data_IF_481723790142
#
_entry.id   IF_481723790142
#
_cell.length_a   1.000
_cell.length_b   1.000
_cell.length_c   1.000
_cell.angle_alpha   90.00
_cell.angle_beta   90.00
_cell.angle_gamma   90.00
#
_symmetry.space_group_name_H-M   'P 1'
#
loop_
_entity.id
_entity.type
_entity.pdbx_description
1 polymer ?
#
# COMPACT_ATOMS: atom_id res chain seq x y z
N UNK A 1 19.02 17.16 -15.00
CA UNK A 1 20.34 16.82 -14.38
C UNK A 1 19.53 16.15 -13.18
N UNK A 2 18.77 16.10 -12.91
CA UNK A 2 18.40 15.54 -11.89
C UNK A 2 18.32 16.55 -10.30
N UNK A 3 18.74 17.24 -10.42
CA UNK A 3 18.85 18.23 -9.19
C UNK A 3 18.17 19.48 -8.52
N UNK A 4 16.70 19.27 -8.47
CA UNK A 4 16.38 20.05 -8.62
C UNK A 4 15.24 20.84 -6.71
N UNK A 5 14.67 19.63 -6.16
CA UNK A 5 14.42 19.84 -5.14
C UNK A 5 15.36 19.56 -4.52
N UNK A 6 15.94 18.78 -4.61
CA UNK A 6 17.82 18.09 -3.51
C UNK A 6 18.49 18.96 -3.11
N UNK A 7 18.21 20.26 -3.95
CA UNK A 7 19.48 21.52 -3.60
C UNK A 7 19.33 22.20 -2.77
N UNK A 8 20.48 22.68 -1.64
CA UNK A 8 19.87 23.30 -0.60
C UNK A 8 20.16 24.85 -1.46
N UNK A 9 20.12 25.41 -2.65
CA UNK A 9 19.79 26.51 -3.16
C UNK A 9 18.19 27.19 -3.39
N UNK A 10 18.34 28.73 -2.32
CA UNK A 10 17.02 29.26 -1.53
C UNK A 10 16.56 29.20 -2.97
N UNK A 11 16.79 29.58 -4.24
CA UNK A 11 15.59 29.74 -5.22
C UNK A 11 14.60 28.39 -5.54
N UNK A 12 15.31 27.22 -6.18
CA UNK A 12 14.98 26.24 -6.24
C UNK A 12 14.85 24.95 -5.26
N UNK A 13 14.69 25.69 -3.91
CA UNK A 13 14.02 24.91 -2.99
C UNK A 13 13.04 25.64 -2.82
N UNK A 14 12.79 26.91 -2.61
CA UNK A 14 11.23 27.28 -2.83
C UNK A 14 10.49 27.50 -3.93
N UNK A 15 11.03 27.14 -5.14
CA UNK A 15 9.79 26.40 -6.46
C UNK A 15 10.06 25.06 -6.14
N UNK A 16 10.45 23.97 -5.67
CA UNK A 16 10.20 22.87 -5.33
C UNK A 16 8.80 22.68 -4.30
N UNK A 17 9.33 23.29 -2.82
CA UNK A 17 8.12 24.02 -2.26
C UNK A 17 6.77 24.04 -2.63
N UNK A 18 6.72 24.97 -3.82
CA UNK A 18 5.61 25.68 -4.84
C UNK A 18 5.06 24.26 -5.13
N UNK A 19 5.99 23.58 -6.14
CA UNK A 19 5.35 22.58 -7.25
C UNK A 19 4.94 21.41 -6.51
N UNK A 20 5.66 20.90 -4.97
CA UNK A 20 4.87 20.08 -4.18
C UNK A 20 3.49 20.32 -3.39
N UNK A 21 2.98 21.94 -3.43
CA UNK A 21 2.27 22.31 -2.77
C UNK A 21 0.90 22.50 -4.34
N UNK A 22 1.29 22.60 -4.99
CA UNK A 22 0.78 22.84 -6.43
C UNK A 22 -0.41 21.41 -6.69
N UNK A 23 0.77 20.56 -6.99
CA UNK A 23 0.30 18.52 -6.80
C UNK A 23 -0.37 18.82 -5.63
N UNK A 24 -0.11 18.79 -4.25
CA UNK A 24 -0.85 18.58 -3.17
C UNK A 24 -2.07 18.69 -3.14
N UNK A 25 -2.34 20.17 -3.73
CA UNK A 25 -3.48 21.01 -4.09
C UNK A 25 -4.24 20.36 -5.29
N UNK A 26 -3.67 20.07 -6.13
CA UNK A 26 -4.42 19.84 -7.32
C UNK A 26 -4.81 18.05 -7.18
N UNK A 27 -4.39 17.04 -6.45
CA UNK A 27 -4.44 15.81 -5.87
C UNK A 27 -5.83 15.89 -4.77
N UNK A 28 -5.76 16.82 -4.01
CA UNK A 28 -7.11 17.05 -3.02
C UNK A 28 -8.13 17.65 -3.88
N UNK A 29 -8.01 18.59 -4.84
CA UNK A 29 -9.46 19.03 -5.15
C UNK A 29 -9.75 17.89 -6.39
N UNK A 30 -9.01 16.93 -6.94
CA UNK A 30 -9.40 15.63 -7.57
C UNK A 30 -8.93 14.54 -6.86
N UNK A 31 -9.75 13.91 -6.12
CA UNK A 31 -9.74 12.86 -5.21
C UNK A 31 -9.77 11.30 -6.65
N UNK A 32 -9.13 10.43 -5.41
CA UNK A 32 -9.13 9.06 -6.03
C UNK A 32 -10.93 8.70 -7.11
N UNK A 33 -9.96 8.36 -8.10
CA UNK A 33 -11.94 7.80 -8.46
C UNK A 33 -11.30 6.57 -9.89
N UNK A 34 -12.48 6.06 -10.21
CA UNK A 34 -12.68 5.33 -11.33
C UNK A 34 -12.40 6.18 -13.00
N UNK A 35 -12.00 5.74 -13.75
CA UNK A 35 -11.77 6.50 -14.95
C UNK A 35 -10.98 8.11 -14.04
N UNK A 36 -9.77 8.11 -13.60
CA UNK A 36 -9.15 9.67 -13.69
C UNK A 36 -8.98 10.53 -14.40
N UNK A 37 -9.30 11.65 -13.91
CA UNK A 37 -9.48 12.97 -15.24
C UNK A 37 -8.33 13.25 -15.22
N UNK A 38 -8.17 13.58 -16.30
CA UNK A 38 -6.46 14.61 -16.89
C UNK A 38 -5.65 15.33 -15.96
N UNK A 39 -6.54 16.25 -15.10
CA UNK A 39 -5.94 16.84 -14.27
C UNK A 39 -5.05 16.07 -13.62
N UNK A 40 -5.88 15.08 -12.50
CA UNK A 40 -5.32 14.59 -11.95
C UNK A 40 -4.22 13.38 -12.07
N UNK A 41 -4.50 13.03 -13.37
CA UNK A 41 -3.33 11.99 -13.90
C UNK A 41 -1.98 12.84 -14.15
N UNK A 42 -2.19 14.29 -14.99
CA UNK A 42 -1.11 15.25 -14.84
C UNK A 42 -0.88 15.85 -13.39
N UNK A 43 -1.25 15.64 -12.42
CA UNK A 43 -1.01 16.18 -10.86
C UNK A 43 0.26 14.85 -10.41
N UNK A 44 -0.12 13.73 -10.82
CA UNK A 44 0.80 12.34 -10.77
C UNK A 44 1.84 12.21 -11.78
N UNK A 45 1.58 12.86 -12.76
CA UNK A 45 2.90 12.65 -13.40
C UNK A 45 4.12 13.64 -12.99
N UNK A 46 3.57 14.91 -12.63
CA UNK A 46 4.36 16.02 -12.27
C UNK A 46 5.12 15.53 -10.78
N UNK A 47 4.28 14.34 -10.34
CA UNK A 47 4.87 14.28 -8.59
C UNK A 47 6.03 12.65 -9.17
N UNK A 48 5.31 12.18 -10.02
CA UNK A 48 7.07 11.31 -10.74
C UNK A 48 7.67 11.77 -11.22
N UNK A 49 8.03 13.32 -11.89
CA UNK A 49 8.87 13.99 -12.33
C UNK A 49 10.15 14.47 -11.21
N UNK A 50 8.80 15.05 -9.91
CA UNK A 50 9.09 15.12 -8.60
C UNK A 50 10.22 14.41 -7.97
N UNK A 51 9.82 13.00 -7.76
CA UNK A 51 10.49 11.97 -7.49
C UNK A 51 11.32 10.86 -8.13
N UNK A 52 11.57 11.44 -8.75
CA UNK A 52 12.91 10.98 -9.69
C UNK A 52 14.26 12.05 -9.75
N UNK A 53 14.25 12.25 -8.23
CA UNK A 53 15.33 13.58 -8.53
C UNK A 53 16.11 12.23 -8.15
N UNK A 54 17.72 12.91 -8.52
CA UNK A 54 18.98 12.02 -8.28
C UNK A 54 19.92 12.35 -6.99
N UNK A 55 19.76 13.68 -6.71
CA UNK A 55 20.30 14.11 -5.24
C UNK A 55 20.08 14.37 -4.09
N UNK A 56 19.95 14.82 -2.98
CA UNK A 56 19.15 14.83 -2.00
C UNK A 56 20.37 15.62 -1.08
N UNK A 57 20.16 16.88 -1.31
CA UNK A 57 21.26 17.71 -0.18
C UNK A 57 20.31 18.26 0.66
N UNK A 58 18.78 18.29 0.66
CA UNK A 58 18.26 18.60 1.54
C UNK A 58 16.66 18.21 0.84
N UNK A 59 15.73 17.33 1.84
CA UNK A 59 14.72 16.35 1.43
C UNK A 59 13.24 17.56 2.45
N UNK A 60 13.74 18.94 2.65
CA UNK A 60 12.60 19.77 3.42
C UNK A 60 11.29 19.49 2.29
N UNK A 61 11.50 19.80 1.56
CA UNK A 61 10.20 20.07 0.66
C UNK A 61 9.54 18.89 0.11
N UNK A 62 10.15 17.58 0.30
CA UNK A 62 9.59 16.33 -0.28
C UNK A 62 9.10 16.03 0.96
N UNK A 63 9.74 16.21 2.65
CA UNK A 63 8.93 15.74 3.59
C UNK A 63 7.89 16.50 4.53
N UNK A 64 7.66 17.88 3.82
CA UNK A 64 6.86 18.12 4.22
C UNK A 64 5.14 18.09 2.68
N UNK A 65 5.96 17.99 2.13
CA UNK A 65 4.40 16.94 0.99
C UNK A 65 3.94 15.55 1.42
N UNK A 66 5.01 15.10 2.05
CA UNK A 66 4.68 13.34 2.80
C UNK A 66 3.92 13.94 3.80
N UNK A 67 4.25 14.76 5.02
CA UNK A 67 3.47 15.10 6.22
C UNK A 67 1.85 15.59 5.79
N UNK A 68 2.15 16.41 4.48
CA UNK A 68 1.06 16.96 4.26
C UNK A 68 -0.61 16.04 3.88
N UNK A 69 -0.02 15.56 3.39
CA UNK A 69 -0.66 13.91 2.58
C UNK A 69 -0.81 13.39 3.89
N UNK A 70 -0.06 12.66 5.10
CA UNK A 70 -0.39 12.23 6.14
C UNK A 70 -1.18 12.57 6.83
N UNK A 71 -1.45 14.03 6.93
CA UNK A 71 -2.21 14.56 8.29
C UNK A 71 -3.79 14.12 7.36
N UNK A 72 -4.09 14.25 6.21
CA UNK A 72 -4.90 14.69 5.34
C UNK A 72 -5.35 13.03 5.45
N UNK A 73 -4.52 11.70 5.65
CA UNK A 73 -5.32 10.51 5.95
C UNK A 73 -5.40 10.26 7.31
N UNK A 74 -4.85 10.99 7.92
CA UNK A 74 -5.60 10.84 9.55
C UNK A 74 -6.41 11.45 9.91
N UNK A 75 -6.39 13.03 9.52
CA UNK A 75 -7.86 13.51 9.21
C UNK A 75 -9.45 12.35 9.12
N UNK A 76 -8.82 11.75 7.88
CA UNK A 76 -9.95 10.85 7.23
C UNK A 76 -10.65 9.45 7.93
N UNK A 77 -9.27 9.09 8.36
CA UNK A 77 -9.10 7.81 9.65
C UNK A 77 -9.96 7.94 10.80
N UNK A 78 -10.23 8.83 11.20
CA UNK A 78 -11.03 9.70 12.42
C UNK A 78 -12.58 9.35 11.75
N UNK A 79 -12.42 9.57 10.23
CA UNK A 79 -14.30 10.11 10.40
C UNK A 79 -14.69 8.03 9.92
N UNK A 80 -15.77 7.76 10.41
CA UNK A 80 -16.33 6.70 10.58
C UNK A 80 -17.00 5.88 9.31
N UNK A 81 -16.69 4.70 8.76
CA UNK A 81 -16.88 4.55 7.21
C UNK A 81 -18.75 3.39 7.82
N UNK A 82 -19.45 4.36 7.34
CA UNK A 82 -20.98 3.65 7.68
C UNK A 82 -21.67 2.68 6.94
N UNK A 83 -20.84 3.07 5.32
CA UNK A 83 -21.42 1.18 4.96
C UNK A 83 -20.15 1.38 3.53
N UNK A 84 -19.84 0.31 3.27
CA UNK A 84 -18.80 -0.36 2.37
C UNK A 84 -17.44 -0.57 2.83
N UNK A 85 -16.53 -0.51 2.12
CA UNK A 85 -14.89 -0.71 2.17
C UNK A 85 -13.96 0.72 1.65
N UNK A 86 -13.39 1.09 2.44
CA UNK A 86 -12.71 2.33 2.60
C UNK A 86 -11.23 1.56 2.77
N UNK A 87 -10.40 2.38 1.05
CA UNK A 87 -9.02 1.65 1.30
C UNK A 87 -8.36 2.79 1.25
N UNK A 88 -7.25 3.16 1.64
CA UNK A 88 -6.19 4.19 2.28
C UNK A 88 -4.68 3.57 2.01
N UNK A 89 -4.41 4.75 0.96
CA UNK A 89 -2.96 4.50 0.68
C UNK A 89 -1.70 5.05 1.15
N UNK A 90 -1.09 4.56 2.31
CA UNK A 90 -0.15 5.43 3.28
C UNK A 90 1.29 5.46 2.40
N UNK A 91 2.26 4.49 2.34
CA UNK A 91 3.33 5.00 1.57
C UNK A 91 3.68 3.56 0.88
N UNK A 92 4.14 3.52 -0.26
CA UNK A 92 4.64 2.69 -1.28
C UNK A 92 3.72 1.62 -1.25
N UNK A 93 3.93 0.34 -0.93
CA UNK A 93 2.37 -0.51 -0.77
C UNK A 93 1.77 -1.27 0.18
N UNK A 94 2.17 0.25 1.53
CA UNK A 94 1.30 0.06 2.58
C UNK A 94 -0.03 0.28 2.87
N UNK A 95 -1.26 -0.08 2.51
CA UNK A 95 -2.64 -0.22 2.63
C UNK A 95 -3.17 -0.61 4.17
N UNK A 96 -4.38 0.73 4.37
CA UNK A 96 -5.65 -0.01 5.59
C UNK A 96 -6.66 0.07 4.88
N UNK A 97 -7.31 -0.58 4.90
CA UNK A 97 -8.97 -1.49 4.51
C UNK A 97 -9.59 -1.24 5.86
N UNK A 98 -10.53 -0.43 5.96
CA UNK A 98 -11.45 -0.18 6.64
C UNK A 98 -12.79 -0.16 6.43
N UNK A 99 -13.53 -1.15 7.29
CA UNK A 99 -15.22 -0.93 7.10
C UNK A 99 -15.97 -0.43 8.04
N UNK A 100 -16.90 -1.25 8.54
CA UNK A 100 -17.63 -0.26 9.84
C UNK A 100 -17.30 -0.46 11.02
N UNK A 101 -16.87 -1.76 11.40
CA UNK A 101 -16.16 -2.50 12.66
C UNK A 101 -14.85 -2.73 12.47
N UNK A 102 -14.50 -2.64 11.36
CA UNK A 102 -13.03 -3.66 11.66
C UNK A 102 -11.76 -2.24 10.82
N UNK A 103 -10.48 -2.13 11.08
CA UNK A 103 -9.66 -1.32 10.25
C UNK A 103 -8.45 -2.35 10.36
N UNK A 104 -8.06 -2.99 9.12
CA UNK A 104 -7.06 -3.98 8.61
C UNK A 104 -5.94 -3.05 8.40
N UNK A 105 -4.46 -3.37 8.71
CA UNK A 105 -3.32 -2.73 7.96
C UNK A 105 -2.29 -3.85 7.03
N UNK A 106 -1.72 -3.12 6.02
CA UNK A 106 -1.14 -4.27 5.47
C UNK A 106 0.45 -3.56 4.69
N UNK A 107 1.31 -3.73 5.52
CA UNK A 107 2.78 -3.78 4.70
C UNK A 107 2.73 -2.37 5.06
N UNK A 108 2.47 -1.81 6.29
CA UNK A 108 2.94 -0.34 6.57
C UNK A 108 4.41 -0.32 7.12
N UNK A 109 5.05 0.91 6.49
CA UNK A 109 6.53 1.12 6.76
C UNK A 109 6.68 2.59 6.81
N UNK A 110 7.76 2.98 7.24
CA UNK A 110 7.92 4.26 7.24
C UNK A 110 8.57 4.68 6.29
N UNK A 111 9.64 3.56 5.92
CA UNK A 111 9.88 3.88 4.27
C UNK A 111 11.30 4.83 4.88
N UNK A 112 12.14 5.02 3.86
CA UNK A 112 13.40 5.60 4.12
C UNK A 112 14.15 6.25 2.89
N UNK A 113 14.72 7.76 2.73
CA UNK A 113 15.56 8.56 1.91
C UNK A 113 16.80 8.55 2.48
N UNK A 114 17.84 7.97 2.45
CA UNK A 114 18.85 8.69 2.38
C UNK A 114 19.26 8.31 4.37
N UNK A 115 18.83 7.08 4.85
CA UNK A 115 18.58 7.04 6.68
C UNK A 115 17.59 7.62 7.09
N UNK A 116 16.99 8.43 6.24
CA UNK A 116 15.84 9.41 7.66
C UNK A 116 14.83 8.79 6.63
N UNK A 117 13.65 8.59 7.91
CA UNK A 117 12.37 8.37 7.69
C UNK A 117 11.48 9.09 6.88
N UNK A 118 10.75 8.32 5.70
CA UNK A 118 9.85 8.94 4.93
C UNK A 118 8.43 9.53 5.77
N UNK A 119 8.05 8.57 6.46
CA UNK A 119 6.64 8.72 7.42
C UNK A 119 6.95 8.51 9.24
N UNK A 120 6.49 9.71 9.50
CA UNK A 120 7.38 9.51 11.07
C UNK A 120 6.42 9.22 11.67
N UNK A 121 7.30 8.18 12.55
CA UNK A 121 7.08 7.29 14.09
C UNK A 121 5.67 7.83 14.58
N UNK A 122 5.73 9.52 14.72
CA UNK A 122 4.47 9.58 15.85
C UNK A 122 3.19 9.43 14.48
N UNK A 123 3.23 9.76 12.96
CA UNK A 123 2.24 9.42 11.84
C UNK A 123 1.94 7.94 12.29
N UNK A 124 2.68 7.20 11.99
CA UNK A 124 2.83 5.71 12.18
C UNK A 124 2.18 5.28 14.07
N UNK A 125 2.28 6.00 14.69
CA UNK A 125 1.60 5.22 16.04
C UNK A 125 0.34 5.94 15.96
N UNK A 126 -0.43 6.86 15.25
CA UNK A 126 -1.72 7.58 15.00
C UNK A 126 -2.23 6.29 13.73
N UNK A 127 -1.65 5.60 13.51
CA UNK A 127 -2.67 4.82 12.52
C UNK A 127 -2.43 3.67 13.12
N UNK A 128 -1.56 3.04 13.72
CA UNK A 128 -1.90 1.81 14.87
C UNK A 128 -2.70 2.30 15.76
N UNK A 129 -3.23 3.14 16.32
CA UNK A 129 -4.31 3.77 17.19
C UNK A 129 -6.00 3.26 16.52
N UNK A 130 -5.82 3.23 14.95
CA UNK A 130 -7.08 2.95 14.15
C UNK A 130 -6.78 1.73 13.58
N UNK A 131 -5.92 1.04 13.66
CA UNK A 131 -5.94 -0.19 12.97
C UNK A 131 -5.99 -1.23 14.40
N UNK A 132 -6.78 -2.59 13.52
CA UNK A 132 -6.88 -4.00 14.98
C UNK A 132 -5.83 -4.96 14.64
N UNK A 133 -5.29 -4.99 13.17
CA UNK A 133 -4.75 -5.97 13.06
C UNK A 133 -3.15 -5.31 12.19
N UNK A 134 -2.61 -6.31 11.78
CA UNK A 134 -1.08 -5.96 10.62
C UNK A 134 -0.70 -7.16 10.15
N UNK A 135 -1.02 -7.70 8.33
CA UNK A 135 -0.50 -8.26 7.72
C UNK A 135 1.07 -7.65 6.94
N UNK A 136 1.91 -8.47 7.43
CA UNK A 136 3.20 -8.52 5.94
C UNK A 136 3.50 -9.17 5.29
N UNK A 137 3.51 -9.40 4.02
CA UNK A 137 3.28 -10.21 2.83
C UNK A 137 4.74 -10.91 2.79
N UNK A 138 5.78 -9.98 2.74
CA UNK A 138 7.28 -10.73 2.56
C UNK A 138 8.22 -10.03 3.60
N UNK A 139 9.69 -10.41 3.44
CA UNK A 139 10.57 -9.91 4.29
C UNK A 139 11.49 -9.24 3.22
N UNK A 140 10.77 -8.06 2.42
CA UNK A 140 11.70 -7.03 2.58
C UNK A 140 11.63 -5.47 3.26
N UNK A 141 12.55 -4.50 3.33
CA UNK A 141 12.52 -3.51 4.38
C UNK A 141 11.44 -2.28 4.12
N UNK A 142 10.95 -2.66 2.47
CA UNK A 142 9.85 -1.35 2.31
C UNK A 142 8.43 -2.01 2.39
N UNK A 143 7.98 -3.28 3.45
CA UNK A 143 7.03 -4.37 3.49
C UNK A 143 6.95 -4.67 5.01
N UNK A 144 8.39 -5.00 5.47
CA UNK A 144 8.41 -5.61 7.05
C UNK A 144 9.59 -4.34 7.57
N UNK A 145 8.70 -3.56 8.12
CA UNK A 145 9.46 -2.89 8.87
C UNK A 145 9.30 -3.25 10.85
N UNK A 146 10.10 -3.60 11.85
CA UNK A 146 10.06 -3.76 12.77
C UNK A 146 9.58 -2.94 13.70
N UNK A 147 9.85 -1.76 13.64
CA UNK A 147 9.47 -0.75 14.43
C UNK A 147 7.34 -0.56 14.20
N UNK A 148 7.42 -0.72 13.17
CA UNK A 148 5.84 -0.60 13.19
C UNK A 148 4.96 -2.20 13.81
N UNK A 149 5.53 -3.19 13.59
CA UNK A 149 5.39 -4.45 14.25
C UNK A 149 5.08 -4.14 15.43
N UNK A 150 6.28 -4.17 16.00
CA UNK A 150 6.15 -3.81 18.02
C UNK A 150 5.30 -2.56 18.23
N UNK A 151 5.11 -1.71 17.51
CA UNK A 151 3.33 -0.92 18.19
C UNK A 151 2.16 -1.74 18.22
N UNK A 152 2.09 -2.75 16.98
CA UNK A 152 1.15 -3.37 17.26
C UNK A 152 1.01 -4.03 17.99
N UNK A 153 2.18 -4.62 18.50
CA UNK A 153 1.86 -6.09 19.52
C UNK A 153 2.46 -5.14 20.81
N UNK A 154 2.63 -3.79 21.38
CA UNK A 154 2.86 -3.05 22.04
C UNK A 154 1.26 -2.14 22.57
N UNK A 155 0.23 -2.25 21.13
CA UNK A 155 -1.28 -2.16 21.63
C UNK A 155 -1.93 -3.26 21.83
N UNK A 156 -1.49 -4.62 21.89
CA UNK A 156 -1.62 -6.03 21.97
C UNK A 156 -2.85 -6.13 20.41
N UNK A 157 -2.45 -6.01 19.66
CA UNK A 157 -3.12 -5.76 18.40
C UNK A 157 -2.18 -7.51 17.73
N UNK A 158 -3.15 -8.48 16.77
CA UNK A 158 -2.21 -9.29 16.06
C UNK A 158 -1.20 -8.49 14.90
N UNK A 159 0.02 -9.53 14.87
CA UNK A 159 0.70 -8.93 13.57
C UNK A 159 0.53 -10.40 12.74
N UNK A 160 0.90 -10.70 11.12
CA UNK A 160 0.70 -11.93 10.87
C UNK A 160 1.84 -11.61 9.76
N UNK A 161 2.82 -12.92 10.01
CA UNK A 161 3.83 -12.21 9.19
C UNK A 161 4.22 -14.23 8.36
N UNK A 162 4.86 -14.18 7.00
CA UNK A 162 5.45 -15.68 6.61
C UNK A 162 6.95 -15.75 7.59
N UNK A 163 6.92 -17.41 7.72
CA UNK A 163 7.79 -18.02 9.11
C UNK A 163 9.34 -17.32 8.56
N UNK A 164 9.60 -16.89 7.69
CA UNK A 164 10.86 -16.15 7.38
C UNK A 164 10.99 -14.83 7.84
N UNK A 165 10.08 -14.02 8.38
CA UNK A 165 9.97 -12.19 8.83
C UNK A 165 10.27 -12.86 10.61
N UNK A 166 11.06 -12.49 11.45
CA UNK A 166 11.49 -12.75 12.49
C UNK A 166 11.17 -14.05 13.55
N UNK A 167 11.62 -14.79 12.81
CA UNK A 167 11.07 -16.55 13.28
C UNK A 167 11.24 -16.76 14.77
N UNK A 168 11.98 -16.17 15.49
CA UNK A 168 12.10 -16.24 16.83
C UNK A 168 11.30 -15.49 17.52
N UNK A 169 10.69 -14.58 17.15
CA UNK A 169 9.63 -13.65 17.59
C UNK A 169 8.45 -14.11 17.72
N UNK A 170 7.76 -14.68 19.37
CA UNK A 170 6.56 -15.39 20.05
C UNK A 170 5.45 -14.26 19.84
N UNK A 171 5.76 -13.17 19.90
CA UNK A 171 4.63 -12.27 19.67
C UNK A 171 3.80 -12.45 18.48
N UNK A 172 4.38 -12.58 17.86
CA UNK A 172 4.16 -12.43 16.59
C UNK A 172 3.37 -13.92 15.62
N UNK A 173 2.24 -14.09 15.01
CA UNK A 173 1.66 -14.82 14.22
C UNK A 173 2.54 -15.37 12.91
N UNK A 174 3.35 -16.50 12.57
CA UNK A 174 4.09 -17.29 11.61
C UNK A 174 2.75 -17.67 10.49
N UNK A 175 2.22 -17.40 9.70
CA UNK A 175 1.55 -17.99 8.91
C UNK A 175 2.24 -18.38 7.51
N UNK A 176 2.73 -19.56 7.34
CA UNK A 176 3.08 -20.17 6.27
C UNK A 176 2.81 -21.39 5.34
N UNK A 177 1.88 -21.63 4.38
CA UNK A 177 2.52 -23.51 3.71
C UNK A 177 2.73 -23.68 2.82
N UNK A 178 2.99 -24.35 1.86
CA UNK A 178 2.67 -24.29 0.51
C UNK A 178 1.24 -24.65 -0.10
N UNK A 179 0.47 -24.90 0.29
CA UNK A 179 -1.12 -25.01 0.47
C UNK A 179 -1.69 -23.68 0.86
N UNK A 180 -3.13 -23.41 0.75
CA UNK A 180 -3.90 -22.15 1.09
C UNK A 180 -4.81 -22.59 2.70
N UNK A 181 -4.00 -22.22 3.34
CA UNK A 181 -3.92 -21.55 4.70
C UNK A 181 -5.69 -20.95 4.73
N UNK A 182 -6.56 -21.89 5.61
CA UNK A 182 -8.04 -20.96 6.12
C UNK A 182 -7.90 -20.81 7.75
N UNK A 183 -7.92 -19.60 7.78
CA UNK A 183 -7.90 -19.15 9.67
C UNK A 183 -8.83 -18.08 10.27
N UNK A 184 -9.51 -18.47 10.93
CA UNK A 184 -10.14 -17.57 11.79
C UNK A 184 -9.42 -16.73 12.70
N UNK A 185 -8.86 -15.44 12.76
CA UNK A 185 -8.33 -14.45 13.37
C UNK A 185 -9.45 -13.57 14.54
N UNK A 186 -9.35 -13.94 15.74
CA UNK A 186 -10.16 -12.66 16.53
C UNK A 186 -9.22 -11.61 16.72
N UNK A 187 -9.99 -10.62 17.11
CA UNK A 187 -9.80 -9.36 17.26
C UNK A 187 -10.03 -8.72 18.24
N UNK A 188 -8.94 -8.11 19.03
CA UNK A 188 -8.98 -7.44 20.60
C UNK A 188 -10.45 -6.97 20.40
N UNK A 189 -11.24 -6.10 19.44
CA UNK A 189 -12.83 -5.69 19.62
C UNK A 189 -13.53 -6.48 19.56
N UNK A 190 -13.52 -7.89 19.63
CA UNK A 190 -14.02 -9.04 19.89
C UNK A 190 -15.00 -9.26 18.13
N UNK A 191 -14.28 -8.86 17.15
CA UNK A 191 -14.48 -9.04 16.01
C UNK A 191 -13.86 -9.91 15.21
N UNK A 192 -14.30 -10.45 14.31
CA UNK A 192 -13.17 -11.88 13.68
C UNK A 192 -13.24 -11.85 11.90
N UNK A 193 -11.84 -12.15 11.95
CA UNK A 193 -11.56 -12.15 10.23
C UNK A 193 -11.84 -13.97 9.62
N UNK A 194 -11.77 -13.65 8.48
CA UNK A 194 -11.62 -14.61 8.26
C UNK A 194 -10.48 -14.42 6.47
N UNK A 195 -9.54 -15.71 7.29
CA UNK A 195 -8.28 -15.15 6.19
C UNK A 195 -8.39 -16.71 5.73
N UNK A 196 -7.58 -16.55 4.27
CA UNK A 196 -6.74 -17.29 3.44
C UNK A 196 -5.83 -17.26 3.19
N UNK A 197 -4.73 -17.55 3.71
CA UNK A 197 -2.89 -16.94 3.21
C UNK A 197 -2.65 -18.02 1.99
N UNK A 198 -2.09 -17.56 0.67
CA UNK A 198 -2.10 -18.28 -0.44
C UNK A 198 -0.79 -17.90 -0.46
N UNK A 199 -0.03 -19.32 -1.07
CA UNK A 199 1.41 -19.09 -0.94
C UNK A 199 1.71 -18.62 -2.26
N UNK A 200 2.06 -17.20 -2.43
CA UNK A 200 3.29 -16.28 -3.34
C UNK A 200 4.48 -16.51 -3.39
N UNK A 201 5.33 -16.12 -4.25
CA UNK A 201 6.44 -15.75 -4.03
C UNK A 201 7.27 -14.50 -5.14
N UNK A 202 8.06 -13.84 -4.64
CA UNK A 202 8.63 -12.65 -5.20
C UNK A 202 9.78 -12.92 -5.54
N UNK A 203 10.36 -13.73 -6.82
CA UNK A 203 11.25 -14.34 -7.02
C UNK A 203 11.07 -15.79 -6.24
N UNK A 204 12.73 -16.23 -5.54
CA UNK A 204 12.61 -16.79 -4.61
C UNK A 204 12.22 -16.98 -3.23
N UNK A 205 11.92 -15.09 -3.10
CA UNK A 205 11.36 -15.13 -1.44
C UNK A 205 9.83 -15.11 -1.55
N UNK A 206 9.60 -15.80 0.00
CA UNK A 206 8.35 -16.34 0.27
C UNK A 206 7.79 -15.08 0.17
N UNK A 207 6.60 -14.89 -0.14
CA UNK A 207 5.33 -13.90 -0.27
C UNK A 207 4.63 -14.40 -0.13
N UNK A 208 3.25 -13.93 1.60
CA UNK A 208 1.73 -14.15 1.24
C UNK A 208 1.41 -13.42 0.76
N UNK A 209 0.13 -14.20 -0.14
CA UNK A 209 -0.84 -13.44 -0.42
C UNK A 209 -2.13 -13.20 0.65
N UNK A 210 -2.62 -12.35 0.80
CA UNK A 210 -3.78 -12.45 2.24
C UNK A 210 -5.08 -12.05 1.52
N UNK A 211 -6.24 -12.90 1.44
CA UNK A 211 -7.81 -12.86 1.35
C UNK A 211 -8.18 -12.78 2.55
N UNK A 212 -9.00 -11.22 2.83
CA UNK A 212 -9.23 -11.04 4.34
C UNK A 212 -10.62 -10.82 4.12
N UNK A 213 -11.43 -11.26 4.55
CA UNK A 213 -12.89 -11.11 4.64
C UNK A 213 -13.78 -10.78 6.08
N UNK A 214 -14.01 -9.47 6.12
CA UNK A 214 -14.75 -8.83 7.35
C UNK A 214 -15.71 -9.31 7.34
N UNK A 215 -16.50 -9.43 9.39
CA UNK A 215 -17.75 -9.72 9.24
C UNK A 215 -18.89 -9.15 8.16
N UNK A 216 -18.70 -7.79 7.94
CA UNK A 216 -19.56 -7.38 7.04
C UNK A 216 -19.47 -8.08 5.56
N UNK A 217 -18.56 -8.92 5.21
CA UNK A 217 -18.92 -9.82 3.98
C UNK A 217 -17.68 -9.03 3.31
N UNK A 218 -16.81 -8.06 3.75
CA UNK A 218 -15.94 -7.19 2.30
C UNK A 218 -15.08 -8.04 2.63
N UNK A 219 -14.38 -8.82 1.41
CA UNK A 219 -13.22 -9.02 0.65
C UNK A 219 -12.03 -8.19 0.37
N UNK A 220 -11.08 -8.15 0.94
CA UNK A 220 -9.59 -7.40 0.44
C UNK A 220 -8.73 -8.76 0.23
N UNK A 221 -7.69 -8.70 -0.79
CA UNK A 221 -6.83 -9.31 -1.10
C UNK A 221 -5.50 -8.30 -1.43
N UNK A 222 -4.31 -8.80 -0.94
CA UNK A 222 -3.06 -7.86 -0.89
C UNK A 222 -2.14 -8.83 -1.13
N UNK A 223 -1.37 -9.09 -2.34
CA UNK A 223 -0.99 -9.52 -2.77
C UNK A 223 0.86 -9.33 -2.82
N UNK A 224 1.24 -8.17 -2.18
CA UNK A 224 2.54 -8.00 -1.81
C UNK A 224 3.57 -8.04 -3.36
N UNK A 225 4.40 -8.14 -3.22
CA UNK A 225 5.59 -8.52 -4.55
C UNK A 225 5.45 -9.83 -5.06
N UNK A 226 3.59 -10.25 -5.25
CA UNK A 226 3.44 -11.25 -5.81
C UNK A 226 4.42 -11.02 -7.41
N UNK A 227 5.11 -12.35 -7.83
CA UNK A 227 6.25 -11.79 -8.99
C UNK A 227 6.03 -13.16 -9.94
N UNK A 228 6.09 -14.51 -9.12
CA UNK A 228 6.19 -15.65 -9.69
C UNK A 228 6.05 -15.99 -10.64
N UNK A 229 6.40 -16.68 -11.76
CA UNK A 229 5.49 -16.93 -13.01
C UNK A 229 4.67 -18.13 -12.65
N UNK A 230 5.24 -19.32 -12.22
CA UNK A 230 4.19 -20.54 -11.91
C UNK A 230 3.19 -20.07 -11.10
N UNK A 231 3.67 -19.58 -10.24
CA UNK A 231 1.95 -18.70 -9.34
C UNK A 231 1.27 -18.16 -9.68
N UNK A 232 1.42 -17.15 -10.76
CA UNK A 232 0.56 -16.78 -11.57
C UNK A 232 -0.33 -17.71 -12.15
N UNK A 233 0.35 -18.90 -12.90
CA UNK A 233 -0.25 -19.53 -13.42
C UNK A 233 -1.42 -20.65 -12.95
N UNK A 234 -1.66 -20.85 -11.45
CA UNK A 234 -2.05 -21.62 -10.71
C UNK A 234 -3.10 -20.25 -9.87
N UNK A 235 -2.74 -19.15 -10.06
CA UNK A 235 -3.94 -17.94 -9.46
C UNK A 235 -4.72 -17.11 -10.38
N UNK A 236 -4.67 -17.65 -11.69
CA UNK A 236 -5.55 -17.69 -12.50
C UNK A 236 -6.95 -18.09 -12.66
N UNK A 237 -6.84 -19.07 -11.75
CA UNK A 237 -8.25 -20.04 -11.46
C UNK A 237 -8.96 -19.38 -9.93
N UNK A 238 -8.10 -18.62 -9.50
CA UNK A 238 -8.43 -18.77 -7.73
C UNK A 238 -9.68 -17.92 -7.23
N UNK A 239 -10.22 -17.66 -8.42
CA UNK A 239 -11.65 -17.27 -7.55
C UNK A 239 -12.63 -18.24 -7.70
N UNK A 240 -11.88 -19.47 -8.00
CA UNK A 240 -13.11 -20.97 -7.89
C UNK A 240 -12.61 -21.19 -6.26
N UNK A 241 -12.03 -21.06 -5.80
CA UNK A 241 -11.20 -21.46 -4.38
C UNK A 241 -11.28 -20.12 -3.21
N UNK A 242 -11.62 -18.86 -3.86
CA UNK A 242 -11.55 -17.62 -2.76
C UNK A 242 -13.19 -16.77 -3.12
N UNK A 243 -13.86 -16.14 -2.22
CA UNK A 243 -14.74 -14.80 -2.44
C UNK A 243 -13.73 -14.11 -3.29
N UNK A 244 -14.85 -13.16 -3.84
CA UNK A 244 -14.74 -12.41 -5.04
C UNK A 244 -14.32 -10.92 -4.30
N UNK A 245 -13.24 -10.35 -4.70
CA UNK A 245 -12.51 -9.10 -3.65
C UNK A 245 -13.63 -8.14 -4.17
N UNK A 246 -13.84 -7.50 -2.83
CA UNK A 246 -14.48 -6.08 -3.02
C UNK A 246 -12.89 -4.78 -3.78
N UNK A 247 -11.95 -5.37 -3.55
CA UNK A 247 -10.59 -4.69 -3.52
C UNK A 247 -9.50 -5.71 -3.57
N UNK A 248 -8.37 -5.63 -4.55
CA UNK A 248 -7.40 -6.24 -4.63
C UNK A 248 -6.34 -5.11 -5.35
N UNK A 249 -5.74 -5.04 -3.57
CA UNK A 249 -4.46 -4.77 -3.75
C UNK A 249 -3.21 -5.00 -4.37
N UNK A 250 -2.78 -4.39 -5.73
CA UNK A 250 -1.54 -5.22 -6.51
C UNK A 250 -0.46 -4.61 -6.33
N UNK A 251 0.64 -4.73 -6.56
CA UNK A 251 1.80 -4.24 -6.97
C UNK A 251 2.01 -4.17 -8.37
N UNK A 252 2.40 -2.50 -8.76
CA UNK A 252 2.33 -1.99 -10.27
C UNK A 252 3.68 -2.76 -11.03
N UNK A 253 4.53 -3.10 -10.21
CA UNK A 253 6.06 -4.09 -10.68
C UNK A 253 5.19 -5.75 -11.07
N UNK A 254 4.11 -6.06 -10.46
CA UNK A 254 3.33 -7.25 -11.16
C UNK A 254 3.46 -7.93 -12.44
N UNK A 255 4.46 -9.27 -12.32
CA UNK A 255 4.47 -10.01 -14.26
C UNK A 255 3.21 -9.94 -14.34
N UNK A 256 2.54 -10.48 -15.43
CA UNK A 256 1.73 -10.64 -15.93
C UNK A 256 0.44 -10.35 -15.03
N UNK A 257 0.31 -9.11 -14.52
CA UNK A 257 -0.57 -8.12 -13.53
C UNK A 257 -2.36 -8.65 -13.95
N UNK A 258 -2.57 -8.41 -15.56
CA UNK A 258 -3.72 -8.66 -15.72
C UNK A 258 -4.05 -10.13 -16.12
N UNK A 259 -3.37 -11.46 -16.17
CA UNK A 259 -3.57 -12.44 -15.12
C UNK A 259 -4.05 -12.75 -13.70
N UNK A 260 -3.34 -11.82 -12.94
CA UNK A 260 -3.50 -11.93 -11.85
C UNK A 260 -4.70 -11.17 -11.23
N UNK A 261 -5.02 -10.21 -11.99
CA UNK A 261 -6.71 -9.33 -12.18
C UNK A 261 -7.81 -10.37 -11.98
N UNK A 262 -7.24 -11.02 -13.36
CA UNK A 262 -8.61 -11.97 -13.82
C UNK A 262 -8.95 -12.69 -13.35
N UNK A 263 -7.70 -13.23 -12.59
CA UNK A 263 -7.92 -14.66 -11.71
C UNK A 263 -8.25 -14.12 -10.70
N UNK A 264 -8.46 -13.31 -9.80
CA UNK A 264 -9.24 -13.19 -8.68
C UNK A 264 -10.49 -12.65 -8.79
N UNK A 265 -10.99 -11.80 -10.17
CA UNK A 265 -11.88 -10.98 -10.64
C UNK A 265 -12.19 -10.10 -10.29
N UNK A 266 -11.72 -9.19 -9.21
CA UNK A 266 -12.23 -8.16 -8.11
C UNK A 266 -13.05 -7.48 -8.80
N UNK A 267 -13.83 -6.69 -7.85
CA UNK A 267 -14.83 -5.23 -8.04
C UNK A 267 -14.04 -4.00 -8.27
N UNK A 268 -12.79 -3.85 -7.58
CA UNK A 268 -12.01 -2.64 -7.98
C UNK A 268 -10.64 -3.28 -7.69
N UNK A 269 -9.91 -2.70 -8.29
CA UNK A 269 -8.16 -2.89 -8.57
C UNK A 269 -7.72 -1.70 -8.13
N UNK A 270 -6.76 -1.62 -7.23
CA UNK A 270 -5.97 -0.39 -6.36
C UNK A 270 -4.52 -0.80 -6.51
N UNK A 271 -3.58 0.09 -7.01
CA UNK A 271 -1.89 -0.24 -7.31
C UNK A 271 -1.05 0.35 -6.02
N UNK A 272 -0.12 -0.32 -5.75
CA UNK A 272 0.63 0.02 -5.09
C UNK A 272 2.01 -0.27 -5.63
N UNK A 273 3.10 0.38 -4.93
CA UNK A 273 4.35 0.19 -4.87
C UNK A 273 4.88 1.55 -6.01
N UNK A 274 4.39 2.41 -5.80
CA UNK A 274 4.40 3.18 -7.17
C UNK A 274 5.67 4.35 -6.36
N UNK A 275 6.78 4.35 -6.73
CA UNK A 275 7.68 5.68 -6.47
C UNK A 275 8.46 5.00 -5.32
N UNK A 276 8.67 3.68 -5.18
CA UNK A 276 9.56 3.24 -3.49
C UNK A 276 10.51 4.11 -3.77
N UNK A 277 11.28 5.40 -2.78
CA UNK A 277 11.91 6.35 -2.53
C UNK A 277 13.32 5.16 -1.98
N UNK A 278 13.23 4.07 -1.51
CA UNK A 278 14.51 3.38 -0.95
C UNK A 278 14.96 2.73 -2.45
N UNK A 279 14.51 2.66 -3.20
CA UNK A 279 15.16 2.36 -4.46
C UNK A 279 15.61 3.25 -5.31
N UNK A 280 16.88 2.75 -6.27
CA UNK A 280 17.17 3.57 -7.55
C UNK A 280 15.82 3.81 -8.32
N UNK A 281 16.41 5.03 -9.14
CA UNK A 281 15.49 5.89 -9.94
C UNK A 281 15.17 4.68 -10.67
N UNK A 282 16.17 4.02 -11.42
CA UNK A 282 15.34 2.87 -12.67
C UNK A 282 14.59 1.63 -12.65
N UNK A 283 14.60 1.79 -10.52
CA UNK A 283 13.31 0.82 -9.86
C UNK A 283 12.56 1.36 -9.59
N UNK A 284 12.32 2.87 -9.92
CA UNK A 284 11.26 3.49 -8.80
C UNK A 284 9.88 3.81 -10.35
N UNK A 285 8.88 3.00 -10.01
CA UNK A 285 7.95 2.57 -11.00
C UNK A 285 6.66 4.19 -10.81
N UNK A 286 7.24 4.47 -12.33
CA UNK A 286 6.17 6.39 -12.07
C UNK A 286 4.97 5.29 -11.87
N UNK A 287 4.35 6.56 -11.52
CA UNK A 287 2.39 6.69 -11.48
C UNK A 287 2.19 6.60 -13.22
N UNK A 288 2.93 7.21 -14.53
CA UNK A 288 2.46 7.07 -15.79
C UNK A 288 2.44 5.82 -16.10
N UNK A 289 3.89 5.15 -16.14
CA UNK A 289 3.88 3.09 -16.31
C UNK A 289 2.55 2.79 -15.94
N UNK A 290 2.54 2.70 -14.36
CA UNK A 290 1.41 2.52 -13.56
C UNK A 290 -0.29 2.41 -14.65
N UNK A 291 -0.58 3.56 -15.03
CA UNK A 291 -1.73 4.17 -15.97
C UNK A 291 -1.82 3.43 -17.29
N UNK A 292 0.11 3.18 -17.89
CA UNK A 292 0.36 2.56 -19.05
C UNK A 292 -0.63 1.28 -18.76
N UNK A 293 -0.19 0.33 -18.09
CA UNK A 293 -0.38 -0.85 -17.76
C UNK A 293 -1.52 -0.82 -17.41
N UNK A 294 -2.73 0.43 -16.63
CA UNK A 294 -4.10 -0.30 -16.60
C UNK A 294 -5.29 -0.09 -17.45
N UNK A 295 -4.20 1.05 -18.88
CA UNK A 295 -5.09 0.82 -20.06
C UNK A 295 -5.56 -0.44 -20.76
N UNK A 296 -4.81 -1.32 -20.08
CA UNK A 296 -5.52 -2.63 -20.71
C UNK A 296 -6.21 -3.70 -19.64
N UNK A 297 -6.09 -3.23 -18.41
CA UNK A 297 -7.45 -3.90 -17.65
C UNK A 297 -8.77 -3.63 -17.90
N UNK A 298 -9.53 -4.73 -18.32
CA UNK A 298 -11.06 -4.41 -18.33
C UNK A 298 -11.90 -4.09 -17.00
N UNK A 299 -11.41 -4.16 -15.62
CA UNK A 299 -11.37 -4.26 -14.68
C UNK A 299 -11.79 -2.52 -14.05
N UNK A 300 -12.59 -1.85 -13.25
CA UNK A 300 -12.24 -0.88 -12.33
C UNK A 300 -11.23 -0.69 -11.96
N UNK A 301 -10.54 0.32 -12.30
CA UNK A 301 -8.97 0.35 -11.35
C UNK A 301 -9.04 2.09 -10.65
N UNK A 302 -8.25 2.29 -9.77
CA UNK A 302 -8.04 3.07 -8.79
C UNK A 302 -6.52 3.18 -8.87
N UNK A 303 -5.94 4.27 -8.91
CA UNK A 303 -4.36 4.57 -8.68
C UNK A 303 -4.06 5.93 -7.81
N UNK A 304 -3.74 5.64 -6.93
CA UNK A 304 -3.35 6.53 -5.90
C UNK A 304 -2.40 7.62 -5.28
N UNK A 305 -2.15 8.14 -4.83
CA UNK A 305 -1.12 9.08 -4.66
C UNK A 305 -0.55 8.54 -3.06
N UNK A 306 -0.19 8.76 -2.37
CA UNK A 306 0.34 8.43 -0.35
C UNK A 306 -0.64 9.44 -0.02
N UNK A 307 -1.16 8.82 1.07
CA UNK A 307 -2.26 9.74 2.01
C UNK A 307 -3.54 10.03 1.45
N UNK A 308 -3.44 9.34 0.44
CA UNK A 308 -5.11 9.15 -0.47
C UNK A 308 -5.90 7.78 -0.07
N UNK A 309 -7.53 8.39 -0.25
CA UNK A 309 -8.22 7.20 0.38
C UNK A 309 -9.57 6.91 -0.91
N UNK A 310 -9.48 5.80 -1.62
CA UNK A 310 -10.90 5.40 -1.74
C UNK A 310 -12.58 4.40 -1.08
N UNK A 311 -13.34 5.13 -1.68
CA UNK A 311 -14.86 4.07 -1.09
C UNK A 311 -14.82 3.35 -2.01
N UNK A 312 -14.55 2.30 -2.30
CA UNK A 312 -15.19 0.84 -2.48
C UNK A 312 -16.70 0.78 -2.32
N UNK A 313 -17.56 1.22 -3.27
CA UNK A 313 -18.99 1.36 -2.79
C UNK A 313 -19.65 0.18 -3.58
#
# INVERSE_FOLDING_TARGET
>A
NGEFWGKSEAYLHKQAFQMFGLIDEALTQNPPVVGAPMVRKLALFNLDAMLHETKYDNTEPFNNFVDSRMQKLLVELNNPVKKGLKIFKVYNDGFIARTQSTTIAFDIVRGSIQGKEIVSEECIKQIVEHCDILFITHNHGDHADRLVADLFIEAGKPVIVPTNIWPDDKAIQHLRSDEIIDKEIALKNGKKLQVKILPGHQSELMNNIYVVTTEEKKTIVQTGDQYHKEDINWLMNIHQKTPRPDALLVNCWTNRMNDLIEGFAPKFVITGHENEMGHTIDHREAFWLTFQKMEEIKRNYVVMGWGEWFLCK
#
